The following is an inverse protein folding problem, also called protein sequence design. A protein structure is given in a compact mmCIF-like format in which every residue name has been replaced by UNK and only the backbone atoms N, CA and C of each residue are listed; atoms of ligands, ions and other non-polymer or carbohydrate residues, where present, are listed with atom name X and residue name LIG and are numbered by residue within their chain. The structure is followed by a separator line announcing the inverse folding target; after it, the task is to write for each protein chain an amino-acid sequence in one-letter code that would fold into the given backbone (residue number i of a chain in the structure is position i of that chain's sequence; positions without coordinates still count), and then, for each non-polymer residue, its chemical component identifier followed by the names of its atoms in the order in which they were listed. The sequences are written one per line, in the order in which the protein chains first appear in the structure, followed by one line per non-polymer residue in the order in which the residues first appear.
data_IF_029837457227
#
_entry.id   IF_029837457227
#
_cell.length_a   1.000
_cell.length_b   1.000
_cell.length_c   1.000
_cell.angle_alpha   90.00
_cell.angle_beta   90.00
_cell.angle_gamma   90.00
#
_symmetry.space_group_name_H-M   'P 1'
#
loop_
_entity.id
_entity.type
_entity.pdbx_description
1 polymer ?
#
# COMPACT_ATOMS: atom_id res chain seq x y z
N UNK A 1 5.18 17.13 2.97
CA UNK A 1 3.95 16.81 2.30
C UNK A 1 3.27 17.63 3.17
N UNK A 2 3.08 19.09 2.43
CA UNK A 2 2.08 19.71 3.01
C UNK A 2 0.38 19.60 3.04
N UNK A 3 0.06 19.41 4.18
CA UNK A 3 -1.79 19.07 3.97
C UNK A 3 -2.21 20.29 3.49
N UNK A 4 -3.23 20.34 2.54
CA UNK A 4 -3.84 21.95 2.98
C UNK A 4 -4.80 21.94 3.71
N UNK A 5 -4.46 23.16 4.52
CA UNK A 5 -5.88 23.38 5.70
C UNK A 5 -7.03 23.79 4.55
N UNK A 6 -8.45 23.47 5.77
CA UNK A 6 -9.21 24.27 4.75
C UNK A 6 -9.63 25.18 5.44
N UNK A 7 -9.01 26.50 3.94
CA UNK A 7 -9.70 28.14 3.73
C UNK A 7 -11.20 27.84 4.62
N UNK A 8 -11.09 27.89 6.03
CA UNK A 8 -12.57 28.01 6.65
C UNK A 8 -12.92 29.86 5.67
N UNK A 9 -13.15 30.11 4.92
CA UNK A 9 -14.14 31.26 4.16
C UNK A 9 -15.00 31.82 5.12
N UNK A 10 -14.75 32.62 6.15
CA UNK A 10 -15.31 33.65 6.69
C UNK A 10 -16.27 34.76 5.40
N UNK A 11 -17.15 34.10 5.18
CA UNK A 11 -18.03 35.27 4.52
C UNK A 11 -18.38 36.41 5.63
N UNK A 12 -18.49 37.50 5.37
CA UNK A 12 -18.84 38.41 6.19
C UNK A 12 -20.26 38.61 6.45
N UNK A 13 -20.22 37.97 7.73
CA UNK A 13 -22.23 37.52 8.00
C UNK A 13 -23.18 39.21 8.49
N UNK A 14 -21.89 40.01 8.75
CA UNK A 14 -22.42 41.01 9.54
C UNK A 14 -22.91 42.61 8.65
N UNK A 15 -22.61 42.62 7.55
CA UNK A 15 -23.13 43.68 6.26
C UNK A 15 -24.63 43.74 5.88
N UNK A 16 -25.48 42.64 6.30
CA UNK A 16 -26.56 42.69 5.87
C UNK A 16 -27.62 43.40 7.09
N UNK A 17 -26.89 43.39 8.35
CA UNK A 17 -28.13 43.58 9.59
C UNK A 17 -28.04 45.02 9.68
N UNK A 18 -27.38 45.62 9.22
CA UNK A 18 -26.76 47.41 8.96
C UNK A 18 -27.49 48.15 8.03
N UNK A 19 -29.26 47.44 7.68
CA UNK A 19 -29.83 48.29 6.58
C UNK A 19 -30.16 49.98 6.98
N UNK A 20 -29.47 50.40 5.98
CA UNK A 20 -29.90 51.77 6.33
C UNK A 20 -31.50 52.35 6.59
N UNK A 21 -31.86 52.91 7.59
CA UNK A 21 -32.58 53.23 8.09
C UNK A 21 -33.44 54.16 7.01
N UNK A 22 -34.58 54.08 6.22
CA UNK A 22 -34.84 54.23 4.82
C UNK A 22 -35.83 56.09 5.65
N UNK A 23 -34.87 56.91 4.50
CA UNK A 23 -35.80 58.07 5.29
C UNK A 23 -37.16 58.63 4.87
N UNK A 24 -37.89 57.52 3.80
CA UNK A 24 -39.41 57.09 3.62
C UNK A 24 -39.94 56.77 5.03
N UNK A 25 -39.34 55.71 5.70
CA UNK A 25 -40.01 55.52 6.84
C UNK A 25 -39.46 56.28 7.99
N UNK A 26 -38.35 57.36 8.36
CA UNK A 26 -39.17 58.20 8.93
C UNK A 26 -39.25 59.35 8.88
N UNK A 27 -40.08 59.99 7.73
CA UNK A 27 -40.70 60.87 7.22
C UNK A 27 -42.07 60.25 7.90
N UNK A 28 -42.63 59.31 7.51
CA UNK A 28 -43.76 58.36 8.11
C UNK A 28 -44.31 58.52 9.18
N UNK A 29 -43.33 58.01 10.39
CA UNK A 29 -42.78 58.42 11.50
C UNK A 29 -43.40 59.73 11.90
N UNK A 30 -42.67 60.74 11.55
CA UNK A 30 -42.41 61.81 11.75
C UNK A 30 -44.18 62.95 11.55
N UNK A 31 -44.51 62.39 10.27
CA UNK A 31 -46.17 62.10 9.96
C UNK A 31 -46.83 62.17 11.19
N UNK A 32 -46.26 61.16 11.75
CA UNK A 32 -47.47 60.69 12.98
C UNK A 32 -47.26 61.25 14.52
N UNK A 33 -46.17 61.55 14.56
CA UNK A 33 -45.92 62.18 15.63
C UNK A 33 -46.63 63.76 15.66
N UNK A 34 -46.37 64.25 14.28
CA UNK A 34 -46.78 65.42 14.24
C UNK A 34 -48.78 65.75 13.94
N UNK A 35 -49.16 64.45 13.33
CA UNK A 35 -50.38 64.55 13.88
C UNK A 35 -50.98 64.58 15.13
N UNK A 36 -49.89 63.32 16.40
CA UNK A 36 -50.28 63.43 17.54
C UNK A 36 -50.09 64.82 18.19
N UNK A 37 -49.06 65.52 18.34
CA UNK A 37 -48.94 66.80 18.70
C UNK A 37 -50.14 67.86 18.79
N UNK A 38 -50.56 67.88 17.35
CA UNK A 38 -51.26 68.39 16.63
C UNK A 38 -52.81 68.26 17.49
N UNK A 39 -53.52 67.35 17.98
CA UNK A 39 -54.18 66.14 18.56
C UNK A 39 -54.15 66.88 20.02
N UNK A 40 -52.72 66.71 20.68
CA UNK A 40 -52.50 67.36 21.99
C UNK A 40 -52.95 68.98 22.12
N UNK A 41 -52.06 69.82 20.82
CA UNK A 41 -52.08 71.13 20.96
C UNK A 41 -54.08 71.51 20.79
N UNK A 42 -54.40 70.54 20.36
CA UNK A 42 -55.86 71.54 19.98
C UNK A 42 -56.73 71.23 21.17
N UNK A 43 -56.13 69.93 22.03
CA UNK A 43 -56.71 69.44 23.36
C UNK A 43 -56.50 70.69 24.66
N UNK A 44 -55.20 71.39 24.49
CA UNK A 44 -54.95 72.00 25.65
C UNK A 44 -55.93 73.70 24.97
N UNK A 45 -55.59 73.86 24.06
CA UNK A 45 -56.45 75.32 23.25
C UNK A 45 -58.26 75.03 23.83
N UNK A 46 -58.75 74.15 24.23
CA UNK A 46 -60.27 73.43 24.45
C UNK A 46 -61.20 74.07 23.50
N UNK A 47 -60.85 74.37 22.59
CA UNK A 47 -61.81 74.80 21.65
C UNK A 47 -62.66 73.81 20.68
N UNK A 48 -63.97 73.64 20.87
CA UNK A 48 -64.42 72.42 19.86
C UNK A 48 -64.30 72.43 18.22
N UNK A 49 -64.14 74.00 17.45
CA UNK A 49 -63.49 73.87 16.38
C UNK A 49 -62.30 73.70 16.31
N UNK A 50 -61.04 74.12 16.74
CA UNK A 50 -59.71 73.38 16.84
C UNK A 50 -59.56 72.22 16.75
N UNK A 51 -60.20 71.38 17.57
CA UNK A 51 -60.20 69.61 17.84
C UNK A 51 -60.63 68.95 16.66
N UNK A 52 -61.97 69.26 15.88
CA UNK A 52 -62.61 68.91 15.01
C UNK A 52 -61.14 69.38 13.71
N UNK A 53 -60.69 70.46 13.27
CA UNK A 53 -59.65 70.58 12.06
C UNK A 53 -58.67 69.33 12.98
N UNK A 54 -57.73 69.87 13.89
CA UNK A 54 -57.01 68.45 13.95
C UNK A 54 -57.20 67.24 14.10
N UNK A 55 -58.30 67.23 14.23
CA UNK A 55 -58.80 65.24 13.99
C UNK A 55 -58.71 65.34 12.64
N UNK A 56 -59.53 66.25 11.93
CA UNK A 56 -59.62 65.86 10.39
C UNK A 56 -57.82 65.63 9.82
N UNK A 57 -56.86 66.78 10.17
CA UNK A 57 -55.66 67.24 9.64
C UNK A 57 -54.60 65.51 10.45
N UNK A 58 -55.47 65.05 11.28
CA UNK A 58 -54.41 63.96 11.85
C UNK A 58 -54.75 62.60 11.07
N UNK A 59 -56.04 62.59 10.78
CA UNK A 59 -56.14 61.43 9.69
C UNK A 59 -55.52 61.27 8.26
N UNK A 60 -55.83 62.48 7.59
CA UNK A 60 -55.03 62.62 6.97
C UNK A 60 -53.52 62.49 6.44
N UNK A 61 -53.02 62.95 7.88
CA UNK A 61 -51.40 62.91 8.20
C UNK A 61 -50.67 60.92 8.32
N UNK A 62 -51.94 60.72 9.35
CA UNK A 62 -52.22 59.07 8.85
C UNK A 62 -52.15 58.43 8.26
N UNK A 63 -53.24 58.80 7.13
CA UNK A 63 -53.26 58.15 5.74
C UNK A 63 -52.02 58.46 5.01
N UNK A 64 -51.72 59.28 5.09
CA UNK A 64 -50.18 59.21 4.12
C UNK A 64 -49.11 58.44 4.53
N UNK A 65 -49.06 58.74 6.11
CA UNK A 65 -47.85 58.02 7.02
C UNK A 65 -48.22 56.36 6.32
N UNK A 66 -49.68 56.05 6.51
CA UNK A 66 -49.80 54.25 6.06
C UNK A 66 -49.34 54.20 4.70
N UNK A 67 -49.56 55.04 3.65
CA UNK A 67 -49.71 54.35 2.36
C UNK A 67 -47.72 54.68 1.92
N UNK A 68 -47.35 55.61 2.63
CA UNK A 68 -45.81 55.33 2.48
C UNK A 68 -45.43 54.24 3.00
N UNK A 69 -45.55 53.45 3.88
CA UNK A 69 -45.21 52.50 5.01
C UNK A 69 -46.29 51.22 3.96
N UNK A 70 -47.07 51.54 3.50
CA UNK A 70 -47.23 50.29 2.75
C UNK A 70 -46.47 49.94 1.66
N UNK A 71 -46.30 51.09 0.83
CA UNK A 71 -45.56 51.18 -0.58
C UNK A 71 -43.93 50.60 -0.17
N UNK A 72 -43.28 51.15 0.79
CA UNK A 72 -41.89 50.56 1.31
C UNK A 72 -41.96 49.20 1.83
N UNK A 73 -42.91 48.49 2.29
CA UNK A 73 -43.01 47.25 2.05
C UNK A 73 -43.42 46.56 1.28
N UNK A 74 -44.43 47.02 0.24
CA UNK A 74 -44.14 46.18 -0.91
C UNK A 74 -43.10 46.04 -1.50
N UNK A 75 -42.05 47.34 -1.88
CA UNK A 75 -40.74 47.09 -2.43
C UNK A 75 -40.15 46.43 -1.90
N UNK A 76 -39.87 46.33 -0.09
CA UNK A 76 -39.04 45.80 0.60
C UNK A 76 -39.00 43.85 0.19
N UNK A 77 -40.64 43.85 -0.09
CA UNK A 77 -40.46 42.20 -0.20
C UNK A 77 -40.47 41.98 -1.80
N UNK A 78 -40.69 42.83 -2.74
CA UNK A 78 -39.93 42.25 -4.21
C UNK A 78 -38.29 42.25 -4.03
N UNK A 79 -37.78 43.41 -3.58
CA UNK A 79 -36.10 43.15 -3.38
C UNK A 79 -35.71 41.74 -2.73
N UNK A 80 -36.31 41.42 -1.31
CA UNK A 80 -35.74 40.41 -0.59
C UNK A 80 -35.95 39.37 -1.39
N UNK A 81 -37.34 39.38 -2.25
CA UNK A 81 -37.69 37.89 -3.65
C UNK A 81 -36.45 38.09 -4.30
N UNK A 82 -36.60 39.04 -4.72
CA UNK A 82 -34.80 39.27 -6.33
C UNK A 82 -33.60 38.91 -5.26
N UNK A 83 -33.31 39.46 -3.99
CA UNK A 83 -32.10 38.99 -3.47
C UNK A 83 -32.00 37.34 -2.97
N UNK A 84 -33.00 36.91 -2.69
CA UNK A 84 -33.33 35.18 -2.89
C UNK A 84 -32.80 34.19 -3.88
N UNK A 85 -33.66 34.95 -5.00
CA UNK A 85 -33.37 34.39 -6.11
C UNK A 85 -31.93 34.47 -6.75
N UNK A 86 -31.69 35.61 -6.92
CA UNK A 86 -29.99 35.78 -6.99
C UNK A 86 -28.88 35.07 -6.00
N UNK A 87 -29.10 34.82 -4.96
CA UNK A 87 -28.74 33.78 -3.93
C UNK A 87 -28.48 32.47 -4.27
N UNK A 88 -30.02 32.00 -4.30
CA UNK A 88 -29.95 30.54 -5.16
C UNK A 88 -29.46 30.49 -6.60
N UNK A 89 -29.39 31.43 -7.25
CA UNK A 89 -28.60 31.18 -8.68
C UNK A 89 -27.54 31.07 -8.62
N UNK A 90 -26.65 32.16 -7.78
CA UNK A 90 -25.51 31.82 -7.50
C UNK A 90 -24.65 30.48 -6.50
N UNK A 91 -25.46 29.94 -5.42
CA UNK A 91 -25.41 28.44 -5.04
C UNK A 91 -25.54 27.54 -5.85
N UNK A 92 -26.33 27.77 -6.71
CA UNK A 92 -26.50 26.63 -8.04
C UNK A 92 -25.10 26.39 -9.01
N UNK A 93 -24.76 27.51 -9.11
CA UNK A 93 -23.36 27.69 -10.17
C UNK A 93 -22.35 27.47 -9.03
N UNK A 94 -22.19 27.19 -8.02
CA UNK A 94 -21.19 26.94 -7.08
C UNK A 94 -21.65 25.36 -6.38
N UNK A 95 -22.82 25.01 -6.84
CA UNK A 95 -23.18 23.33 -6.19
C UNK A 95 -23.07 22.83 -7.64
N UNK A 96 -23.16 22.90 -9.19
CA UNK A 96 -22.79 22.89 -10.02
C UNK A 96 -21.10 22.54 -10.51
N UNK A 97 -20.17 23.48 -10.26
CA UNK A 97 -18.85 23.39 -10.21
C UNK A 97 -18.04 22.70 -9.10
N UNK A 98 -18.90 22.17 -7.95
CA UNK A 98 -18.24 21.26 -7.00
C UNK A 98 -18.73 19.69 -7.72
N UNK A 99 -19.86 19.64 -8.27
CA UNK A 99 -20.53 18.56 -8.57
C UNK A 99 -19.61 18.05 -9.57
N UNK A 100 -19.05 18.47 -10.83
CA UNK A 100 -18.29 18.72 -11.62
C UNK A 100 -16.64 18.50 -11.44
N UNK A 101 -16.56 18.83 -10.35
CA UNK A 101 -15.39 18.82 -9.68
C UNK A 101 -14.97 17.60 -9.01
N UNK A 102 -15.86 17.07 -8.35
CA UNK A 102 -15.92 15.34 -7.47
C UNK A 102 -16.45 14.86 -8.42
N UNK A 103 -16.98 15.07 -9.60
CA UNK A 103 -16.84 13.86 -10.26
C UNK A 103 -15.83 13.03 -11.30
N UNK A 104 -15.12 14.80 -11.79
CA UNK A 104 -13.48 14.48 -12.03
C UNK A 104 -12.82 13.59 -11.03
N UNK A 105 -12.52 13.96 -10.10
CA UNK A 105 -12.01 13.54 -9.05
C UNK A 105 -12.07 11.54 -9.05
N UNK A 106 -13.88 11.42 -8.68
CA UNK A 106 -14.06 10.65 -8.34
C UNK A 106 -13.79 9.47 -9.89
N UNK A 107 -13.78 10.03 -11.08
CA UNK A 107 -13.22 8.83 -12.22
C UNK A 107 -11.56 9.05 -12.18
N UNK A 108 -10.99 9.98 -11.94
CA UNK A 108 -9.34 9.94 -11.55
C UNK A 108 -8.78 9.24 -10.72
N UNK A 109 -9.28 8.98 -9.60
CA UNK A 109 -9.32 8.03 -8.27
C UNK A 109 -9.73 6.77 -8.73
N UNK A 110 -11.12 6.24 -9.64
CA UNK A 110 -11.33 5.22 -10.08
C UNK A 110 -10.18 4.52 -10.97
N UNK A 111 -9.93 5.20 -11.87
CA UNK A 111 -8.27 4.89 -13.09
C UNK A 111 -7.45 4.68 -12.42
N UNK A 112 -6.86 4.89 -11.16
CA UNK A 112 -6.02 5.02 -10.37
C UNK A 112 -5.94 3.41 -9.45
N UNK A 113 -7.12 3.23 -9.21
CA UNK A 113 -7.36 2.18 -8.92
C UNK A 113 -7.47 1.31 -9.24
N UNK A 114 -7.93 1.04 -11.02
CA UNK A 114 -7.62 -0.12 -11.89
C UNK A 114 -6.74 -0.54 -12.27
N UNK A 115 -5.46 0.83 -11.90
CA UNK A 115 -4.29 0.62 -12.93
C UNK A 115 -3.23 -0.09 -11.67
N UNK A 116 -3.33 0.71 -10.46
CA UNK A 116 -2.92 -0.04 -8.84
C UNK A 116 -3.42 -1.66 -8.67
N UNK A 117 -4.66 -2.27 -8.96
CA UNK A 117 -4.94 -3.77 -9.10
C UNK A 117 -4.67 -4.58 -10.52
N UNK A 118 -4.30 -3.73 -11.39
CA UNK A 118 -3.94 -4.19 -12.60
C UNK A 118 -2.00 -4.72 -12.20
N UNK A 119 -1.51 -3.53 -11.61
CA UNK A 119 0.15 -3.84 -11.46
C UNK A 119 0.20 -5.07 -10.10
N UNK A 120 -0.74 -5.07 -8.96
CA UNK A 120 -0.49 -5.68 -8.24
C UNK A 120 -1.10 -7.67 -8.58
N UNK A 121 -1.84 -7.79 -9.58
CA UNK A 121 -2.20 -8.44 -9.85
C UNK A 121 -1.35 -9.32 -10.90
N UNK A 122 -0.47 -8.49 -11.64
CA UNK A 122 1.05 -8.92 -11.99
C UNK A 122 1.71 -9.57 -11.51
N UNK A 123 2.29 -8.36 -10.06
CA UNK A 123 2.91 -9.05 -8.88
C UNK A 123 2.54 -9.94 -8.26
N UNK A 124 1.46 -10.35 -8.25
CA UNK A 124 0.81 -11.95 -7.71
C UNK A 124 0.81 -12.84 -8.44
N UNK A 125 1.22 -12.50 -9.71
CA UNK A 125 1.61 -13.34 -10.84
C UNK A 125 3.05 -14.34 -10.62
N UNK A 126 3.87 -13.03 -10.90
CA UNK A 126 5.20 -13.28 -11.04
C UNK A 126 5.93 -13.67 -9.52
N UNK A 127 5.49 -13.34 -8.68
CA UNK A 127 5.81 -13.82 -7.08
C UNK A 127 5.15 -15.34 -7.13
N UNK A 128 4.02 -15.98 -7.63
CA UNK A 128 3.69 -17.16 -7.61
C UNK A 128 4.69 -18.03 -8.68
N UNK A 129 4.81 -17.55 -9.71
CA UNK A 129 6.17 -17.95 -10.95
C UNK A 129 7.37 -18.08 -9.95
N UNK A 130 8.20 -17.32 -9.50
CA UNK A 130 9.00 -17.33 -8.65
C UNK A 130 8.96 -18.04 -7.77
N UNK A 131 7.60 -18.34 -6.72
CA UNK A 131 8.00 -19.73 -6.21
C UNK A 131 7.77 -20.89 -6.68
N UNK A 132 7.40 -21.09 -7.54
CA UNK A 132 7.12 -22.36 -8.25
C UNK A 132 8.84 -22.83 -8.68
N UNK A 133 9.21 -21.83 -9.24
CA UNK A 133 10.74 -22.08 -10.02
C UNK A 133 11.65 -22.79 -9.14
N UNK A 134 11.48 -21.35 -7.52
CA UNK A 134 12.31 -21.93 -6.39
C UNK A 134 12.10 -23.06 -5.87
N UNK A 135 10.78 -23.75 -5.48
CA UNK A 135 10.53 -24.86 -5.44
C UNK A 135 11.24 -26.25 -6.46
N UNK A 136 11.04 -26.03 -7.77
CA UNK A 136 11.77 -26.55 -8.59
C UNK A 136 13.22 -26.67 -8.87
N UNK A 137 13.78 -25.63 -8.57
CA UNK A 137 15.30 -25.63 -8.44
C UNK A 137 15.60 -26.06 -6.80
N UNK A 138 14.94 -25.74 -6.11
CA UNK A 138 15.27 -26.56 -4.30
C UNK A 138 15.16 -27.93 -4.29
N UNK A 139 14.05 -28.78 -5.44
CA UNK A 139 13.62 -30.66 -6.03
C UNK A 139 15.18 -30.55 -6.50
N UNK A 140 15.36 -29.63 -7.62
CA UNK A 140 16.57 -30.18 -8.31
C UNK A 140 17.79 -30.35 -7.38
N UNK A 141 17.94 -29.29 -7.06
CA UNK A 141 19.39 -29.10 -5.89
C UNK A 141 19.13 -30.39 -4.56
N UNK A 142 18.06 -30.87 -4.35
CA UNK A 142 18.30 -31.98 -3.17
C UNK A 142 18.47 -33.23 -4.31
N UNK A 143 17.98 -33.17 -5.25
CA UNK A 143 18.20 -34.42 -5.86
C UNK A 143 19.49 -34.95 -6.59
N UNK A 144 20.29 -34.10 -7.19
CA UNK A 144 21.91 -33.77 -7.18
C UNK A 144 22.23 -34.15 -5.78
N UNK A 145 22.19 -33.05 -4.76
CA UNK A 145 23.02 -33.58 -3.70
C UNK A 145 23.22 -35.13 -3.29
N UNK A 146 21.92 -35.61 -3.26
CA UNK A 146 21.75 -36.99 -3.17
C UNK A 146 22.31 -37.94 -3.95
N UNK A 147 22.61 -37.29 -5.44
CA UNK A 147 23.37 -38.06 -6.26
C UNK A 147 24.47 -38.09 -6.18
N UNK A 148 25.00 -36.66 -5.90
CA UNK A 148 26.46 -36.57 -5.00
C UNK A 148 26.78 -37.61 -4.24
N UNK A 149 26.29 -37.34 -3.22
CA UNK A 149 26.22 -38.12 -1.58
C UNK A 149 26.50 -40.18 -2.12
N UNK A 150 25.21 -40.22 -3.02
CA UNK A 150 25.50 -42.06 -3.83
C UNK A 150 26.91 -42.22 -4.10
N UNK A 151 27.54 -41.18 -4.94
CA UNK A 151 28.50 -41.07 -5.88
C UNK A 151 29.84 -41.47 -4.80
N UNK A 152 30.09 -40.49 -4.29
CA UNK A 152 30.83 -40.47 -3.06
C UNK A 152 30.97 -41.67 -2.26
N UNK A 153 30.08 -41.98 -1.60
CA UNK A 153 29.91 -43.70 -0.84
C UNK A 153 30.15 -44.65 -1.87
N UNK A 154 29.45 -44.44 -2.55
CA UNK A 154 29.77 -45.76 -4.05
C UNK A 154 31.53 -45.75 -4.09
N UNK A 155 32.35 -44.39 -4.30
CA UNK A 155 33.73 -44.09 -4.28
C UNK A 155 34.36 -44.72 -3.13
N UNK A 156 34.06 -44.30 -2.13
CA UNK A 156 35.01 -44.84 -0.55
C UNK A 156 34.85 -46.49 -0.74
N UNK A 157 33.63 -47.14 -1.62
CA UNK A 157 33.37 -48.54 -1.11
C UNK A 157 34.28 -49.21 -2.33
N UNK A 158 34.12 -48.36 -3.50
CA UNK A 158 35.51 -48.53 -4.33
C UNK A 158 36.94 -48.89 -3.99
N UNK A 159 37.59 -47.56 -3.48
CA UNK A 159 38.31 -47.36 -2.65
C UNK A 159 38.71 -48.29 -1.49
N UNK A 160 38.29 -48.49 -0.91
CA UNK A 160 38.01 -49.74 0.36
C UNK A 160 38.18 -51.33 -0.05
N UNK A 161 37.45 -51.51 -1.18
CA UNK A 161 37.53 -52.60 -1.84
C UNK A 161 39.16 -53.27 -2.67
N UNK A 162 39.55 -51.47 -3.55
CA UNK A 162 40.21 -51.84 -4.07
C UNK A 162 42.06 -51.94 -3.01
N UNK A 163 41.99 -50.95 -2.02
CA UNK A 163 42.86 -51.65 -0.76
C UNK A 163 43.03 -52.68 -0.30
N UNK A 164 41.80 -53.32 0.04
CA UNK A 164 41.23 -54.63 0.20
C UNK A 164 42.28 -56.07 -0.33
N UNK A 165 42.01 -55.81 -1.96
CA UNK A 165 42.77 -56.41 -3.09
C UNK A 165 44.20 -56.41 -3.08
N UNK A 166 44.44 -55.22 -3.00
CA UNK A 166 46.17 -54.78 -2.77
C UNK A 166 46.78 -55.57 -1.73
N UNK A 167 45.75 -55.15 -0.10
CA UNK A 167 46.55 -56.15 0.82
C UNK A 167 46.70 -57.78 0.23
N UNK A 168 45.52 -57.71 0.12
CA UNK A 168 45.63 -59.68 -0.49
C UNK A 168 46.61 -60.00 -1.34
N UNK A 169 46.80 -59.21 -2.55
CA UNK A 169 47.71 -59.62 -3.97
C UNK A 169 49.29 -59.29 -2.94
N UNK A 170 49.46 -58.38 -2.45
CA UNK A 170 50.90 -58.10 -1.12
C UNK A 170 51.12 -59.97 -0.88
N UNK A 171 50.10 -59.82 0.47
CA UNK A 171 50.02 -61.23 0.63
C UNK A 171 50.67 -62.19 0.56
N UNK A 172 49.87 -62.68 -1.23
CA UNK A 172 49.79 -63.66 -1.63
C UNK A 172 51.19 -63.66 -2.55
N UNK A 173 51.98 -62.02 -2.95
CA UNK A 173 53.52 -62.40 -3.39
C UNK A 173 54.26 -62.64 -2.36
N UNK A 174 54.22 -62.39 -1.22
CA UNK A 174 55.19 -62.50 -0.18
C UNK A 174 55.18 -63.91 -0.06
N UNK A 175 53.60 -64.69 0.09
CA UNK A 175 53.62 -66.06 0.15
C UNK A 175 54.58 -67.11 -1.03
N UNK A 176 54.88 -66.25 -2.04
CA UNK A 176 55.08 -66.88 -3.51
C UNK A 176 56.23 -66.64 -3.38
N UNK A 177 56.87 -65.30 -2.74
CA UNK A 177 58.39 -64.88 -3.00
C UNK A 177 59.13 -65.80 -1.71
N UNK A 178 58.47 -66.45 -0.82
CA UNK A 178 58.82 -67.17 0.41
C UNK A 178 58.89 -68.63 -0.35
N UNK A 179 58.19 -68.94 -1.23
CA UNK A 179 57.76 -70.72 -1.91
C UNK A 179 59.18 -70.62 -2.88
N UNK A 180 59.42 -69.35 -3.81
CA UNK A 180 60.42 -69.53 -4.61
C UNK A 180 61.81 -69.33 -3.52
N UNK A 181 61.66 -69.23 -2.52
CA UNK A 181 63.26 -69.37 -1.84
C UNK A 181 63.33 -70.61 -1.12
N UNK A 182 62.09 -71.26 -1.08
CA UNK A 182 62.37 -72.25 0.07
C UNK A 182 62.36 -73.69 -1.08
N UNK A 183 62.18 -72.75 -2.36
CA UNK A 183 62.28 -74.00 -3.58
C UNK A 183 63.60 -74.07 -4.05
N UNK A 184 64.17 -72.82 -4.23
CA UNK A 184 65.61 -72.73 -4.78
C UNK A 184 66.63 -73.22 -3.58
N UNK A 185 66.41 -73.20 -2.24
CA UNK A 185 67.26 -73.94 -0.64
C UNK A 185 66.96 -75.11 -1.18
N UNK A 186 65.85 -76.01 -1.11
CA UNK A 186 65.39 -77.27 -1.21
C UNK A 186 66.35 -78.36 -2.68
N UNK A 187 66.20 -76.85 -3.51
CA UNK A 187 66.94 -77.71 -5.36
C UNK A 187 68.42 -77.73 -4.58
N UNK A 188 69.11 -76.61 -4.16
CA UNK A 188 70.18 -76.85 -3.59
C UNK A 188 70.81 -77.58 -1.98
N UNK A 189 70.45 -78.30 -1.55
CA UNK A 189 69.90 -79.31 -0.65
C UNK A 189 69.86 -80.57 -1.48
N UNK A 190 69.32 -81.15 -2.36
CA UNK A 190 69.00 -82.01 -3.21
C UNK A 190 70.15 -81.79 -4.17
N UNK A 191 70.92 -80.92 -4.76
CA UNK A 191 72.11 -81.55 -5.87
C UNK A 191 73.18 -81.20 -4.68
N UNK A 192 73.58 -80.62 -3.24
CA UNK A 192 74.64 -81.03 -2.36
C UNK A 192 74.33 -82.77 -2.27
N UNK A 193 72.87 -83.46 -1.89
CA UNK A 193 72.91 -84.39 -1.35
C UNK A 193 72.93 -85.86 -2.81
N UNK A 194 72.64 -85.29 -3.45
CA UNK A 194 72.93 -85.89 -5.07
C UNK A 194 74.65 -85.64 -5.41
N UNK A 195 75.46 -85.24 -4.82
CA UNK A 195 76.70 -84.90 -4.84
C UNK A 195 77.38 -85.74 -4.58
N UNK A 196 76.98 -86.25 -2.82
CA UNK A 196 77.22 -87.19 -1.84
C UNK A 196 76.82 -88.39 -2.43
N UNK A 197 75.73 -88.53 -2.70
CA UNK A 197 75.59 -89.88 -2.84
C UNK A 197 76.26 -90.26 -4.50
N UNK A 198 76.37 -89.68 -5.16
CA UNK A 198 77.76 -89.65 -6.19
C UNK A 198 79.25 -90.29 -5.84
N UNK A 199 79.76 -89.36 -4.82
CA UNK A 199 80.81 -89.38 -3.90
C UNK A 199 80.74 -91.16 -3.55
N UNK A 200 79.98 -91.42 -2.20
CA UNK A 200 79.28 -92.94 -1.88
C UNK A 200 79.29 -94.12 -3.04
N UNK A 201 78.92 -93.70 -4.20
CA UNK A 201 78.50 -94.77 -5.33
C UNK A 201 80.42 -95.15 -5.64
N UNK A 202 81.10 -93.84 -5.93
CA UNK A 202 82.48 -93.49 -6.53
C UNK A 202 83.53 -94.38 -5.62
N UNK A 203 83.32 -94.34 -3.84
CA UNK A 203 84.09 -94.66 -3.13
C UNK A 203 83.67 -96.17 -3.16
N UNK A 204 82.36 -97.07 -3.00
CA UNK A 204 81.50 -98.08 -3.17
C UNK A 204 82.18 -99.07 -4.60
N UNK A 205 82.27 -98.19 -5.62
CA UNK A 205 83.28 -98.82 -7.02
C UNK A 205 84.27 -99.22 -6.60
N UNK A 206 85.17 -97.81 -6.48
CA UNK A 206 86.75 -98.45 -5.70
C UNK A 206 86.85 -99.19 -5.00
N UNK A 207 85.82 -100.04 -3.87
CA UNK A 207 86.18 -100.79 -2.86
C UNK A 207 85.85 -102.05 -3.73
N UNK A 208 85.23 -102.65 -4.62
CA UNK A 208 85.20 -103.28 -5.51
C UNK A 208 85.78 -104.05 -6.58
N UNK A 209 87.08 -103.19 -6.79
CA UNK A 209 87.29 -103.09 -7.24
C UNK A 209 89.33 -103.13 -6.74
N UNK A 210 88.61 -103.25 -5.54
CA UNK A 210 90.27 -104.01 -4.91
C UNK A 210 90.37 -105.63 -4.21
#
# INVERSE_FOLDING_TARGET
MSSPEPQQSHAPRSAARRRQRSTRLSVAVALLVLAALLIGAAAVAGTVLMLTLAGVGAVLLGAAATRITHSELAAARVEAGRDRAVQAAAYATITERRTSENMRFALDMQRKIAEREEIIAGFELALNTAQRQLSEQTRKFNLEARRADLAEDNSREAADAAARLEASLGQSEERAAEAIVRVAELEAELDVLKAELALWQVTASKRNTA
#
